data_IF_244531907195
#
_entry.id   IF_244531907195
#
_cell.length_a   1.000
_cell.length_b   1.000
_cell.length_c   1.000
_cell.angle_alpha   90.00
_cell.angle_beta   90.00
_cell.angle_gamma   90.00
#
_symmetry.space_group_name_H-M   'P 1'
#
loop_
_entity.id
_entity.type
_entity.pdbx_description
1 polymer ?
#
# COMPACT_ATOMS: atom_id res chain seq x y z
N UNK A 1 -6.69 -1.60 3.86
CA UNK A 1 -6.38 -1.69 2.46
C UNK A 1 -6.53 -3.25 2.13
N UNK A 2 -6.98 -3.22 0.27
CA UNK A 2 -7.24 -4.49 -0.21
C UNK A 2 -5.89 -5.08 -1.30
N UNK A 3 -5.80 -6.21 -1.03
CA UNK A 3 -4.38 -6.60 -1.14
C UNK A 3 -4.92 -8.36 -2.48
N UNK A 4 -4.53 -8.32 -3.58
CA UNK A 4 -4.45 -9.52 -4.17
C UNK A 4 -4.46 -9.51 -5.23
N UNK A 5 -4.52 -10.09 -6.47
CA UNK A 5 -4.29 -10.60 -7.70
C UNK A 5 -5.53 -9.58 -8.65
N UNK A 6 -4.68 -8.40 -9.22
CA UNK A 6 -5.84 -8.19 -10.17
C UNK A 6 -6.07 -8.69 -11.57
N UNK A 7 -5.41 -9.68 -11.90
CA UNK A 7 -5.62 -10.56 -13.12
C UNK A 7 -6.53 -11.56 -12.78
N UNK A 8 -7.18 -11.09 -13.66
CA UNK A 8 -8.64 -11.86 -14.19
C UNK A 8 -9.89 -11.41 -13.29
N UNK A 9 -9.75 -10.22 -12.48
CA UNK A 9 -10.64 -9.86 -11.41
C UNK A 9 -11.48 -8.65 -11.91
N UNK A 10 -10.84 -7.62 -12.58
CA UNK A 10 -10.22 -6.21 -12.31
C UNK A 10 -9.76 -5.51 -13.24
N UNK A 11 -10.29 -5.26 -14.28
CA UNK A 11 -9.51 -4.15 -15.60
C UNK A 11 -9.86 -2.68 -15.05
N UNK A 12 -8.98 -2.45 -14.38
CA UNK A 12 -9.02 -0.99 -14.25
C UNK A 12 -8.30 -0.23 -14.93
N UNK A 13 -8.81 0.76 -15.82
CA UNK A 13 -8.56 1.99 -16.71
C UNK A 13 -7.13 2.53 -16.03
N UNK A 14 -6.01 2.85 -17.03
CA UNK A 14 -5.14 3.11 -16.51
C UNK A 14 -4.95 4.46 -15.72
N UNK A 15 -5.87 5.37 -16.37
CA UNK A 15 -6.03 6.96 -15.72
C UNK A 15 -6.93 6.96 -14.52
N UNK A 16 -7.45 6.07 -13.82
CA UNK A 16 -7.98 5.81 -12.64
C UNK A 16 -7.17 6.15 -11.31
N UNK A 17 -6.74 7.13 -10.77
CA UNK A 17 -5.74 7.67 -9.65
C UNK A 17 -6.39 7.57 -8.66
N UNK A 18 -8.09 7.74 -8.55
CA UNK A 18 -8.78 7.34 -7.24
C UNK A 18 -10.14 6.98 -7.31
N UNK A 19 -10.67 6.60 -6.48
CA UNK A 19 -12.02 5.90 -5.99
C UNK A 19 -12.28 5.92 -4.49
N UNK A 20 -13.48 5.14 -4.27
CA UNK A 20 -14.05 4.79 -3.06
C UNK A 20 -13.72 3.40 -2.92
N UNK A 21 -14.15 2.83 -2.10
CA UNK A 21 -14.34 1.32 -1.25
C UNK A 21 -15.52 1.72 -0.80
N UNK A 22 -17.16 0.94 -1.52
CA UNK A 22 -18.45 1.03 -0.85
C UNK A 22 -18.68 -0.15 -0.29
N UNK A 23 -19.27 -0.44 1.23
CA UNK A 23 -19.78 -1.44 1.62
C UNK A 23 -21.57 -1.88 1.40
N UNK A 24 -21.58 -3.04 0.67
CA UNK A 24 -22.94 -3.12 0.37
C UNK A 24 -23.51 -4.73 1.47
N UNK A 25 -24.54 -4.84 1.85
CA UNK A 25 -25.01 -5.70 1.95
C UNK A 25 -26.12 -6.63 1.62
N UNK A 26 -25.61 -7.86 1.53
CA UNK A 26 -26.31 -8.79 -0.01
C UNK A 26 -27.68 -9.19 1.06
N UNK A 27 -28.82 -9.97 0.33
CA UNK A 27 -29.62 -10.53 1.06
C UNK A 27 -29.52 -11.60 1.82
N UNK A 28 -28.24 -12.18 2.03
CA UNK A 28 -28.05 -13.05 2.50
C UNK A 28 -27.38 -13.09 3.87
N UNK A 29 -27.36 -11.20 4.05
CA UNK A 29 -26.92 -11.07 5.03
C UNK A 29 -25.33 -10.54 5.00
N UNK A 30 -24.36 -11.30 4.42
CA UNK A 30 -23.40 -11.01 3.96
C UNK A 30 -22.79 -9.45 3.44
N UNK A 31 -21.78 -8.82 4.35
CA UNK A 31 -21.26 -7.56 3.51
C UNK A 31 -20.07 -8.36 2.29
N UNK A 32 -20.46 -7.36 1.04
CA UNK A 32 -20.00 -7.04 0.16
C UNK A 32 -19.43 -5.57 -0.08
N UNK A 33 -17.92 -5.67 -0.67
CA UNK A 33 -17.14 -4.44 -0.36
C UNK A 33 -16.94 -3.96 -2.67
N UNK A 34 -17.04 -3.08 -2.99
CA UNK A 34 -17.03 -3.41 -3.83
C UNK A 34 -16.39 -1.53 -4.18
N UNK A 35 -15.66 -1.63 -5.49
CA UNK A 35 -14.66 -0.65 -5.79
C UNK A 35 -15.53 0.63 -6.80
N UNK A 36 -15.38 1.42 -6.00
CA UNK A 36 -16.06 2.51 -7.46
C UNK A 36 -14.96 3.89 -7.59
N UNK A 37 -15.31 4.32 -8.90
CA UNK A 37 -14.57 5.00 -9.34
C UNK A 37 -15.21 6.22 -10.14
N UNK A 38 -14.91 7.65 -10.77
CA UNK A 38 -15.89 8.33 -11.52
C UNK A 38 -14.92 8.51 -12.78
N UNK A 39 -15.50 7.85 -14.00
CA UNK A 39 -14.60 8.04 -14.91
C UNK A 39 -14.65 9.84 -15.71
N UNK A 40 -14.08 10.12 -17.10
CA UNK A 40 -13.44 11.44 -17.21
C UNK A 40 -14.75 11.46 -18.01
N UNK A 41 -16.07 11.26 -17.85
CA UNK A 41 -17.41 12.39 -18.37
C UNK A 41 -18.40 12.21 -16.87
N UNK A 42 -17.44 11.62 -15.45
CA UNK A 42 -18.65 12.17 -14.20
C UNK A 42 -19.13 10.64 -14.15
N UNK A 43 -19.56 10.07 -14.57
CA UNK A 43 -20.04 8.66 -14.90
C UNK A 43 -19.55 7.33 -13.37
N UNK A 44 -20.53 6.71 -12.58
CA UNK A 44 -20.07 6.39 -11.47
C UNK A 44 -19.52 4.79 -11.96
N UNK A 45 -18.10 4.48 -11.95
CA UNK A 45 -18.10 2.72 -12.52
C UNK A 45 -17.68 2.30 -11.15
N UNK A 46 -18.79 1.06 -11.12
CA UNK A 46 -18.37 0.13 -10.12
C UNK A 46 -18.34 -1.37 -10.26
N UNK A 47 -16.87 -1.96 -9.70
CA UNK A 47 -16.40 -3.30 -9.40
C UNK A 47 -16.96 -3.67 -8.96
N UNK A 48 -17.66 -4.67 -8.63
CA UNK A 48 -18.67 -5.35 -7.36
C UNK A 48 -17.42 -6.83 -7.13
N UNK A 49 -17.58 -6.73 -5.65
CA UNK A 49 -16.74 -7.75 -5.18
C UNK A 49 -15.66 -7.55 -5.19
N UNK A 50 -14.41 -6.66 -4.44
CA UNK A 50 -13.17 -6.24 -4.48
C UNK A 50 -12.39 -7.31 -3.30
N UNK A 51 -13.42 -7.66 -2.22
CA UNK A 51 -13.02 -9.47 -1.62
C UNK A 51 -12.80 -10.08 -2.62
N UNK A 52 -12.81 -10.44 -3.87
CA UNK A 52 -12.83 -11.53 -4.49
C UNK A 52 -10.94 -12.09 -5.29
N UNK A 53 -10.58 -10.69 -5.18
CA UNK A 53 -9.19 -10.74 -5.32
C UNK A 53 -8.65 -10.75 -4.18
N UNK A 54 -8.90 -11.19 -3.16
CA UNK A 54 -7.75 -11.31 -1.79
C UNK A 54 -7.74 -12.88 -1.55
N UNK A 55 -6.69 -13.15 -1.74
CA UNK A 55 -5.97 -14.21 -1.13
C UNK A 55 -5.87 -14.40 0.28
N UNK A 56 -6.61 -15.18 0.81
CA UNK A 56 -6.73 -16.26 2.42
C UNK A 56 -5.58 -16.08 2.58
N UNK A 57 -4.37 -16.43 2.29
CA UNK A 57 -3.04 -16.24 2.66
C UNK A 57 -2.99 -15.04 3.15
N UNK A 58 -3.09 -13.95 2.86
CA UNK A 58 -2.91 -12.91 3.60
C UNK A 58 -3.52 -12.06 4.18
N UNK A 59 -4.84 -12.95 4.62
CA UNK A 59 -5.50 -12.02 4.73
C UNK A 59 -5.66 -11.19 6.95
N UNK A 60 -5.20 -12.14 7.26
CA UNK A 60 -4.72 -11.60 8.25
C UNK A 60 -3.94 -10.71 8.72
N UNK A 61 -3.06 -10.52 7.39
CA UNK A 61 -2.08 -9.60 7.69
C UNK A 61 -2.41 -8.39 7.35
N UNK A 62 -3.52 -8.23 6.14
CA UNK A 62 -3.99 -7.15 5.24
C UNK A 62 -4.84 -6.79 6.33
N UNK A 63 -5.81 -6.99 7.46
CA UNK A 63 -6.44 -6.82 8.17
C UNK A 63 -5.59 -5.91 9.62
N UNK A 64 -4.67 -6.67 9.64
CA UNK A 64 -3.10 -5.89 11.02
C UNK A 64 -3.31 -4.25 10.23
N UNK A 65 -2.54 -4.59 9.44
CA UNK A 65 -2.15 -3.27 8.54
C UNK A 65 -3.03 -2.36 8.37
N UNK A 66 -4.56 -2.59 7.77
CA UNK A 66 -5.78 -2.22 7.90
C UNK A 66 -6.15 -1.24 9.16
N UNK A 67 -5.76 -2.09 9.95
CA UNK A 67 -6.46 -1.54 11.49
C UNK A 67 -5.18 -0.60 12.06
N UNK A 68 -3.62 -0.81 11.91
CA UNK A 68 -2.77 -0.06 11.69
C UNK A 68 -3.09 1.48 11.29
N UNK A 69 -3.17 1.03 10.04
CA UNK A 69 -3.50 2.64 9.04
C UNK A 69 -4.60 3.07 9.93
N UNK A 70 -6.16 2.55 10.36
CA UNK A 70 -7.19 3.14 10.48
C UNK A 70 -7.16 3.90 12.04
N UNK A 71 -5.98 3.28 12.85
CA UNK A 71 -5.68 3.83 14.32
C UNK A 71 -4.88 5.04 14.30
N UNK A 72 -4.24 5.61 12.73
CA UNK A 72 -3.58 6.81 12.55
C UNK A 72 -1.84 6.69 13.02
N UNK A 73 -1.72 5.15 12.58
CA UNK A 73 -0.04 5.08 12.70
C UNK A 73 0.13 6.00 11.36
N UNK A 74 1.25 7.08 11.62
CA UNK A 74 2.04 7.49 10.45
C UNK A 74 2.76 6.49 9.25
N UNK A 75 2.64 6.67 7.90
CA UNK A 75 2.17 5.70 7.43
C UNK A 75 4.03 5.19 7.06
N UNK A 76 5.20 6.32 7.32
CA UNK A 76 6.53 5.62 7.78
C UNK A 76 6.61 4.73 8.37
N UNK A 77 6.47 4.94 9.29
CA UNK A 77 6.68 3.39 10.53
C UNK A 77 5.50 2.47 9.62
N UNK A 78 4.47 2.35 9.61
CA UNK A 78 3.38 1.07 8.99
C UNK A 78 4.72 0.83 7.91
N UNK A 79 5.37 1.37 6.97
CA UNK A 79 6.17 0.74 6.01
C UNK A 79 7.39 0.11 6.46
N UNK A 80 8.23 0.65 7.72
CA UNK A 80 9.15 0.19 8.09
C UNK A 80 8.27 -1.12 8.83
N UNK A 81 7.53 -0.66 9.86
CA UNK A 81 7.05 -2.29 9.89
C UNK A 81 6.73 -3.49 9.09
N UNK A 82 5.93 -2.96 8.50
CA UNK A 82 5.77 -4.09 7.55
C UNK A 82 7.39 -4.55 6.59
N UNK A 83 8.22 -3.70 6.27
CA UNK A 83 9.39 -4.16 5.88
C UNK A 83 10.24 -5.19 6.91
N UNK A 84 10.37 -4.90 7.91
CA UNK A 84 10.88 -5.43 9.00
C UNK A 84 9.92 -6.81 9.48
N UNK A 85 8.87 -6.95 9.03
CA UNK A 85 8.12 -8.77 9.17
C UNK A 85 9.09 -9.37 8.42
N UNK A 86 9.20 -10.88 9.03
CA UNK A 86 9.86 -12.00 8.92
C UNK A 86 9.08 -12.54 8.98
N UNK A 87 8.72 -13.31 7.06
CA UNK A 87 7.81 -14.46 7.15
C UNK A 87 8.26 -15.32 6.43
N UNK A 88 8.05 -16.51 7.02
CA UNK A 88 8.66 -17.53 6.61
C UNK A 88 8.54 -18.30 4.85
N UNK A 89 7.72 -17.63 4.29
CA UNK A 89 7.17 -18.43 2.90
C UNK A 89 7.88 -17.33 1.88
N UNK A 90 8.13 -17.68 0.70
CA UNK A 90 8.92 -16.61 -0.18
C UNK A 90 7.64 -15.69 -1.02
N UNK A 91 6.63 -16.53 -1.15
CA UNK A 91 6.01 -15.82 -1.91
C UNK A 91 5.06 -14.73 -1.14
N UNK A 92 4.77 -14.72 0.35
CA UNK A 92 4.60 -13.32 1.29
C UNK A 92 5.74 -12.77 1.29
N UNK A 93 6.69 -13.01 0.77
CA UNK A 93 7.99 -11.92 0.89
C UNK A 93 7.56 -11.16 0.20
N UNK A 94 7.52 -12.02 -1.53
CA UNK A 94 7.11 -10.70 -2.52
C UNK A 94 5.82 -9.79 -2.48
N UNK A 95 4.48 -10.77 -2.21
CA UNK A 95 3.69 -9.98 -1.41
C UNK A 95 3.87 -8.96 -0.65
N UNK A 96 5.04 -8.78 0.49
CA UNK A 96 5.54 -7.83 2.08
C UNK A 96 6.11 -6.30 0.67
N UNK A 97 6.80 -7.26 -0.43
CA UNK A 97 7.58 -6.19 -0.91
C UNK A 97 6.49 -5.07 -1.75
N UNK A 98 5.65 -5.62 -2.50
CA UNK A 98 4.37 -5.29 -3.15
C UNK A 98 4.06 -4.40 -2.44
N UNK A 99 3.13 -4.83 -1.00
CA UNK A 99 2.70 -3.62 -0.40
C UNK A 99 3.45 -2.75 0.39
N UNK A 100 4.65 -2.86 0.46
CA UNK A 100 5.53 -1.80 0.90
C UNK A 100 6.02 -0.80 0.28
N UNK A 101 5.84 -0.96 -1.28
CA UNK A 101 6.33 -0.65 -2.67
C UNK A 101 4.84 0.74 -2.92
N UNK A 102 3.91 0.03 -2.59
CA UNK A 102 2.38 0.96 -2.74
C UNK A 102 2.31 1.71 -1.64
N UNK A 103 2.75 1.01 -0.44
CA UNK A 103 2.59 2.05 0.61
C UNK A 103 3.38 3.62 0.58
N UNK A 104 4.73 3.02 0.41
CA UNK A 104 6.18 4.63 0.08
C UNK A 104 5.36 5.30 -0.22
N UNK A 105 4.47 5.40 -1.50
CA UNK A 105 4.08 6.52 -2.37
C UNK A 105 3.33 7.37 -1.78
N UNK A 106 2.65 7.00 -0.79
CA UNK A 106 1.83 7.93 0.16
C UNK A 106 2.36 8.58 1.47
N UNK A 107 3.95 8.34 1.75
CA UNK A 107 4.43 9.21 2.23
C UNK A 107 4.90 10.82 1.53
N UNK A 108 5.20 11.64 1.93
CA UNK A 108 5.05 12.98 2.10
C UNK A 108 6.73 12.85 2.25
N UNK A 109 7.00 13.91 0.58
CA UNK A 109 8.46 14.31 0.55
C UNK A 109 8.70 14.86 1.61
N UNK A 110 10.41 14.84 1.84
CA UNK A 110 10.99 15.24 2.85
C UNK A 110 10.78 15.08 4.16
N UNK A 111 9.81 13.93 4.51
CA UNK A 111 9.35 13.32 5.60
C UNK A 111 10.97 12.25 6.44
N UNK A 112 11.70 13.04 6.88
CA UNK A 112 12.73 12.13 7.76
C UNK A 112 12.61 10.72 8.15
N UNK A 113 13.46 9.26 7.54
CA UNK A 113 13.19 8.24 7.96
C UNK A 113 13.59 7.74 9.49
N UNK A 114 13.22 7.32 10.14
CA UNK A 114 13.44 7.05 11.38
C UNK A 114 14.97 6.53 11.89
N UNK A 115 15.63 5.72 10.98
CA UNK A 115 16.90 5.22 10.73
C UNK A 115 17.52 6.48 9.41
N UNK A 116 17.97 7.48 10.63
CA UNK A 116 18.50 8.59 10.18
C UNK A 116 19.79 8.70 9.87
N UNK A 117 20.57 7.58 9.70
CA UNK A 117 22.03 7.70 9.37
C UNK A 117 22.04 6.97 7.89
N UNK A 118 22.69 7.49 6.50
CA UNK A 118 22.76 7.17 5.06
C UNK A 118 23.99 6.00 5.57
N UNK A 119 23.88 5.06 4.58
CA UNK A 119 24.35 3.61 4.39
C UNK A 119 26.30 4.24 3.60
N UNK A 120 26.01 5.41 2.82
CA UNK A 120 27.26 5.61 2.24
C UNK A 120 28.08 6.53 2.57
N UNK A 121 27.82 7.56 3.19
CA UNK A 121 28.30 8.89 3.86
C UNK A 121 28.00 9.09 5.32
N UNK A 122 27.86 8.05 5.90
CA UNK A 122 27.72 7.80 7.55
C UNK A 122 26.89 9.00 8.10
N UNK A 123 26.43 9.66 7.68
CA UNK A 123 25.72 10.99 7.90
C UNK A 123 24.13 11.05 8.31
N UNK A 124 23.99 11.79 9.11
CA UNK A 124 22.40 11.72 9.26
C UNK A 124 21.47 12.58 8.13
N UNK A 125 20.53 12.22 7.39
CA UNK A 125 19.88 12.93 6.02
C UNK A 125 19.21 11.93 5.28
N UNK A 126 18.41 10.88 5.59
CA UNK A 126 17.48 10.26 5.13
C UNK A 126 16.87 10.96 5.11
N UNK A 127 15.79 11.05 3.73
CA UNK A 127 14.38 11.71 3.71
C UNK A 127 13.44 10.56 2.46
N UNK A 128 12.45 10.90 2.54
CA UNK A 128 11.60 10.36 1.70
C UNK A 128 11.48 11.00 0.44
N UNK A 129 11.79 11.11 -0.71
CA UNK A 129 11.44 11.74 -2.11
C UNK A 129 11.02 10.94 -2.84
N UNK A 130 10.09 10.77 -3.78
CA UNK A 130 9.56 9.89 -4.49
C UNK A 130 9.03 8.71 -4.52
N UNK A 131 8.70 8.31 -3.49
CA UNK A 131 8.65 6.81 -2.70
C UNK A 131 9.78 6.13 -2.47
N UNK A 132 11.31 6.83 -2.40
CA UNK A 132 12.38 5.76 -2.06
C UNK A 132 13.09 7.11 -0.97
N UNK A 133 14.20 6.40 -0.14
CA UNK A 133 15.00 6.80 0.91
C UNK A 133 15.96 7.96 0.00
N UNK A 134 16.09 9.15 -0.06
CA UNK A 134 17.35 9.79 -0.54
C UNK A 134 17.89 10.14 0.73
N UNK A 135 19.60 10.63 0.30
CA UNK A 135 20.23 10.91 1.23
C UNK A 135 20.80 12.59 1.06
N UNK A 136 20.27 13.69 1.35
CA UNK A 136 20.33 14.91 1.23
C UNK A 136 21.72 15.77 1.47
N UNK A 137 23.13 14.76 2.10
CA UNK A 137 24.33 15.06 2.07
C UNK A 137 25.16 14.43 0.95
N UNK A 138 24.86 13.23 0.68
CA UNK A 138 25.98 12.69 -0.72
C UNK A 138 24.86 11.97 -1.78
N UNK A 139 23.40 12.16 -1.86
CA UNK A 139 23.19 11.91 -3.25
C UNK A 139 22.49 10.40 -3.30
N UNK A 140 22.86 9.65 -2.30
CA UNK A 140 22.53 8.39 -2.18
C UNK A 140 21.12 8.03 -2.38
N UNK A 141 20.10 6.82 -3.21
CA UNK A 141 19.43 6.50 -3.33
C UNK A 141 18.53 5.05 -2.94
N UNK A 142 17.75 4.33 -1.99
CA UNK A 142 18.42 3.31 -1.90
C UNK A 142 17.60 2.42 -3.00
N UNK A 143 16.81 3.53 -4.31
CA UNK A 143 15.81 2.42 -5.63
C UNK A 143 17.03 2.84 -6.51
N UNK A 144 17.92 3.80 -6.52
CA UNK A 144 19.28 4.22 -7.39
C UNK A 144 20.51 2.99 -7.76
#
# INVERSE_FOLDING_TARGET
>A
IFTGKIEDVFVLPKGVEYGWVVKNKRADGNSQYDFQYEDKEGYKVTFGGLSRSFDKEFWNYAKLISGVLRHGMPIQYVVDLIGKMNLYDENINTWKSGVVRALKTFIPDGTKADDHTCSECETEGLIYSEGCLKCVNCGYSKCG
#
